data_IF_672973169510
#
_entry.id   IF_672973169510
#
_cell.length_a   1.000
_cell.length_b   1.000
_cell.length_c   1.000
_cell.angle_alpha   90.00
_cell.angle_beta   90.00
_cell.angle_gamma   90.00
#
_symmetry.space_group_name_H-M   'P 1'
#
loop_
_entity.id
_entity.type
_entity.pdbx_description
1 polymer ?
#
# COMPACT_ATOMS: atom_id res chain seq x y z
N UNK A 1 -8.49 -21.03 -5.77
CA UNK A 1 -6.92 -20.60 -6.35
C UNK A 1 -6.68 -18.84 -6.01
N UNK A 2 -8.34 -18.29 -6.81
CA UNK A 2 -7.96 -17.08 -7.24
C UNK A 2 -7.36 -16.45 -5.69
N UNK A 3 -7.87 -16.91 -4.36
CA UNK A 3 -7.90 -15.99 -3.13
C UNK A 3 -6.05 -15.97 -2.82
N UNK A 4 -5.28 -16.72 -3.15
CA UNK A 4 -3.70 -16.94 -2.56
C UNK A 4 -3.35 -16.18 -3.88
N UNK A 5 -3.50 -16.25 -4.71
CA UNK A 5 -2.98 -15.15 -5.78
C UNK A 5 -2.80 -13.67 -5.67
N UNK A 6 -4.55 -13.40 -4.89
CA UNK A 6 -4.36 -11.79 -4.36
C UNK A 6 -3.56 -12.29 -2.88
N UNK A 7 -3.62 -12.76 -2.45
CA UNK A 7 -2.88 -12.14 -1.04
C UNK A 7 -1.63 -12.30 -1.27
N UNK A 8 -1.02 -13.12 -2.30
CA UNK A 8 0.51 -12.79 -2.37
C UNK A 8 1.09 -11.95 -3.21
N UNK A 9 0.15 -11.42 -4.24
CA UNK A 9 0.26 -10.30 -4.91
C UNK A 9 0.11 -9.08 -4.53
N UNK A 10 -0.85 -9.02 -2.85
CA UNK A 10 -1.44 -7.71 -3.08
C UNK A 10 -0.22 -7.37 -1.42
N UNK A 11 -0.04 -8.52 -0.60
CA UNK A 11 0.97 -8.41 0.00
C UNK A 11 2.17 -7.83 -0.74
N UNK A 12 2.72 -8.36 -1.54
CA UNK A 12 4.07 -8.32 -2.09
C UNK A 12 3.78 -6.92 -2.85
N UNK A 13 2.56 -6.24 -3.60
CA UNK A 13 2.67 -4.70 -3.74
C UNK A 13 2.17 -3.98 -2.74
N UNK A 14 1.82 -3.94 -1.18
CA UNK A 14 1.83 -3.40 0.04
C UNK A 14 3.49 -3.13 0.49
N UNK A 15 3.71 -4.29 0.52
CA UNK A 15 5.12 -4.12 0.79
C UNK A 15 6.31 -3.31 0.22
N UNK A 16 6.51 -3.48 -1.03
CA UNK A 16 7.12 -2.94 -2.21
C UNK A 16 6.66 -1.57 -2.53
N UNK A 17 5.67 -1.03 -2.29
CA UNK A 17 4.94 0.26 -2.38
C UNK A 17 5.43 1.04 -0.84
N UNK A 18 5.22 0.44 0.32
CA UNK A 18 5.71 0.85 1.04
C UNK A 18 7.42 1.48 1.69
N UNK A 19 8.04 0.33 0.79
CA UNK A 19 9.49 0.97 0.47
C UNK A 19 9.96 1.97 -0.52
N UNK A 20 9.02 1.99 -1.33
CA UNK A 20 8.67 2.92 -2.77
C UNK A 20 8.45 4.45 -1.64
N UNK A 21 7.83 4.47 -0.81
CA UNK A 21 6.93 5.84 -0.26
C UNK A 21 8.30 6.39 0.81
N UNK A 22 9.20 5.69 1.75
CA UNK A 22 10.03 5.52 2.34
C UNK A 22 11.17 6.05 1.89
N UNK A 23 11.70 5.21 0.34
CA UNK A 23 12.94 5.69 -0.20
C UNK A 23 12.60 7.37 -0.55
N UNK A 24 11.62 7.65 -1.53
CA UNK A 24 10.57 8.88 -1.65
C UNK A 24 10.83 9.90 -0.99
N UNK A 25 9.98 9.97 0.34
CA UNK A 25 10.58 10.76 2.04
C UNK A 25 12.16 10.71 2.40
N UNK A 26 12.72 9.87 2.24
CA UNK A 26 14.17 9.96 2.13
C UNK A 26 15.00 10.69 0.95
N UNK A 27 14.98 10.37 0.04
CA UNK A 27 15.44 11.04 -0.75
C UNK A 27 15.21 12.39 -1.03
N UNK A 28 13.71 12.90 -0.85
CA UNK A 28 13.26 14.33 -0.65
C UNK A 28 13.81 14.91 0.45
N UNK A 29 14.22 14.22 1.40
CA UNK A 29 14.86 14.74 2.54
C UNK A 29 16.38 14.94 2.63
N UNK A 30 17.13 14.22 2.11
CA UNK A 30 18.28 14.38 1.21
C UNK A 30 18.69 15.88 0.70
N UNK A 31 17.34 15.62 -0.42
CA UNK A 31 17.96 16.87 -1.31
C UNK A 31 16.90 18.63 -0.67
N UNK A 32 16.54 18.17 0.05
CA UNK A 32 15.91 19.73 0.67
C UNK A 32 16.56 19.92 1.98
N UNK A 33 17.48 20.98 1.81
CA UNK A 33 18.16 21.33 3.07
C UNK A 33 16.92 21.95 4.55
N UNK A 34 15.65 22.05 4.18
CA UNK A 34 14.74 21.94 5.32
C UNK A 34 13.88 20.76 5.92
N UNK A 35 13.89 20.55 6.91
CA UNK A 35 13.40 19.21 7.09
C UNK A 35 12.10 19.07 7.00
N UNK A 36 11.68 18.70 5.97
CA UNK A 36 9.83 18.46 5.32
C UNK A 36 9.79 17.82 6.47
N UNK A 37 9.73 16.79 6.70
CA UNK A 37 8.88 15.65 7.09
C UNK A 37 9.73 14.80 8.03
N UNK A 38 9.45 14.43 9.57
CA UNK A 38 10.04 13.60 10.82
C UNK A 38 10.26 12.65 10.36
N UNK A 39 11.42 11.67 10.84
CA UNK A 39 11.45 9.97 10.50
C UNK A 39 9.96 9.44 10.86
N UNK A 40 9.59 9.93 12.23
CA UNK A 40 8.22 9.13 12.53
C UNK A 40 7.01 9.13 11.69
N UNK A 41 6.72 10.31 11.27
CA UNK A 41 5.91 10.91 10.20
C UNK A 41 6.35 10.18 9.12
N UNK A 42 7.50 9.73 8.54
CA UNK A 42 7.92 8.99 6.98
C UNK A 42 7.40 7.47 7.21
N UNK A 43 7.52 6.79 8.27
CA UNK A 43 7.50 5.82 9.02
C UNK A 43 5.87 5.37 8.89
N UNK A 44 5.18 6.63 9.55
CA UNK A 44 3.89 6.08 9.70
C UNK A 44 3.27 6.35 8.28
N UNK A 45 3.39 7.20 7.43
CA UNK A 45 3.19 7.06 6.09
C UNK A 45 3.49 5.82 5.17
N UNK A 46 4.75 5.28 4.94
CA UNK A 46 5.52 4.30 4.53
C UNK A 46 4.46 3.20 4.76
N UNK A 47 3.76 2.79 5.86
CA UNK A 47 2.92 1.74 6.80
C UNK A 47 1.55 2.17 6.34
N UNK A 48 1.16 3.10 7.09
CA UNK A 48 -0.69 3.41 6.96
C UNK A 48 -0.99 3.52 5.47
N UNK A 49 -0.18 4.10 4.41
CA UNK A 49 -0.89 4.40 2.57
C UNK A 49 -0.78 2.58 2.25
N UNK A 50 -0.06 2.15 2.07
CA UNK A 50 -0.41 1.13 1.70
C UNK A 50 -0.93 -0.08 2.62
N UNK A 51 -1.05 -0.05 3.91
CA UNK A 51 -2.36 -0.78 4.51
C UNK A 51 -3.61 -0.43 4.26
N UNK A 52 -3.79 1.05 3.75
CA UNK A 52 -5.15 1.16 3.89
C UNK A 52 -5.59 0.57 2.29
N UNK A 53 -4.89 0.64 0.91
CA UNK A 53 -5.00 0.81 0.03
C UNK A 53 -5.06 -0.83 0.20
N UNK A 54 -4.50 -1.84 0.35
CA UNK A 54 -4.33 -3.32 0.45
C UNK A 54 -5.92 -3.85 1.40
N UNK A 55 -6.43 -3.04 2.33
CA UNK A 55 -7.59 -3.42 3.41
C UNK A 55 -8.92 -2.70 2.12
N UNK A 56 -8.45 -1.46 1.55
CA UNK A 56 -9.80 -0.73 0.56
C UNK A 56 -9.63 -1.96 -0.99
N UNK A 57 -8.87 -2.49 -1.57
CA UNK A 57 -8.25 -3.57 -2.13
C UNK A 57 -9.02 -4.86 -1.65
N UNK A 58 -9.08 -5.63 -0.88
CA UNK A 58 -10.02 -6.56 -0.22
C UNK A 58 -11.28 -6.19 0.04
N UNK A 59 -11.63 -5.37 0.50
CA UNK A 59 -13.71 -4.74 0.36
C UNK A 59 -13.73 -4.85 -1.16
N UNK A 60 -13.01 -4.37 -1.99
CA UNK A 60 -13.28 -4.16 -3.29
C UNK A 60 -13.74 -5.76 -3.98
N UNK A 61 -12.40 -6.80 -3.40
CA UNK A 61 -12.46 -7.91 -3.96
C UNK A 61 -13.28 -9.09 -3.32
N UNK A 62 -13.85 -8.28 -2.19
CA UNK A 62 -14.65 -9.42 -1.34
C UNK A 62 -15.92 -9.00 -1.15
N UNK A 63 -16.59 -8.00 -2.34
CA UNK A 63 -17.56 -7.69 -2.95
C UNK A 63 -18.53 -7.85 -3.81
N UNK A 64 -17.39 -8.24 -4.77
CA UNK A 64 -17.67 -8.70 -6.36
C UNK A 64 -17.62 -10.25 -6.64
N UNK A 65 -18.12 -11.20 -5.12
CA UNK A 65 -18.17 -12.96 -5.86
C UNK A 65 -19.51 -12.96 -6.09
N UNK A 66 -20.54 -12.06 -5.82
CA UNK A 66 -22.15 -12.43 -6.43
C UNK A 66 -22.88 -11.68 -7.89
N UNK A 67 -22.15 -11.69 -8.65
CA UNK A 67 -22.78 -10.65 -9.65
C UNK A 67 -22.56 -11.60 -10.90
N UNK A 68 -22.07 -12.86 -10.86
CA UNK A 68 -21.47 -13.77 -12.45
C UNK A 68 -22.24 -15.26 -12.67
N UNK A 69 -23.33 -14.88 -11.56
CA UNK A 69 -24.25 -16.25 -11.32
C UNK A 69 -25.79 -15.84 -12.43
N UNK A 70 -25.59 -14.72 -12.48
CA UNK A 70 -27.05 -14.45 -12.95
C UNK A 70 -27.44 -13.44 -14.60
N UNK A 71 -26.39 -13.87 -15.66
CA UNK A 71 -26.11 -13.79 -16.65
C UNK A 71 -26.19 -14.91 -17.45
#
# INVERSE_FOLDING_TARGET
MKNYVFWIFGILQSVSLGLIIFFLFQTLKNISSAQSIGLDTQILLSISFPLFLLITEYLIYSKIPNRESDA
#
